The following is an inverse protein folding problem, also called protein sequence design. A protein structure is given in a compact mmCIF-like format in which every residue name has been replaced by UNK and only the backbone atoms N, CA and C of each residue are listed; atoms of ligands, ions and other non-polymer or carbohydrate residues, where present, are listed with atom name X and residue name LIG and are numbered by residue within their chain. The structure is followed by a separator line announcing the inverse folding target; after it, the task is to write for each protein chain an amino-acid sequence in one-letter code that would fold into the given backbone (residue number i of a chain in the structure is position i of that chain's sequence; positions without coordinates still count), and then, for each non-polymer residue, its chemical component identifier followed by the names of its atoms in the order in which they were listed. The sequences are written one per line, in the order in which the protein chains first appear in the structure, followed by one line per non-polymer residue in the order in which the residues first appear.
data_IF_759107570252
#
_entry.id   IF_759107570252
#
_cell.length_a   1.000
_cell.length_b   1.000
_cell.length_c   1.000
_cell.angle_alpha   90.00
_cell.angle_beta   90.00
_cell.angle_gamma   90.00
#
_symmetry.space_group_name_H-M   'P 1'
#
loop_
_entity.id
_entity.type
_entity.pdbx_description
1 polymer ?
#
# COMPACT_ATOMS: atom_id res chain seq x y z
N UNK A 1 -46.63 33.09 24.91
CA UNK A 1 -46.66 31.18 25.12
C UNK A 1 -45.03 30.97 23.89
N UNK A 2 -43.80 30.60 24.33
CA UNK A 2 -42.93 30.58 24.18
C UNK A 2 -42.49 28.80 24.00
N UNK A 3 -42.50 28.55 22.28
CA UNK A 3 -42.03 27.40 21.83
C UNK A 3 -40.83 27.44 21.25
N UNK A 4 -40.27 26.90 22.54
CA UNK A 4 -38.52 27.24 21.95
C UNK A 4 -37.66 26.68 22.74
N UNK A 5 -38.39 25.36 22.56
CA UNK A 5 -37.50 23.78 23.52
C UNK A 5 -37.77 22.49 22.60
N UNK A 6 -37.32 22.50 21.49
CA UNK A 6 -37.37 21.13 21.21
C UNK A 6 -35.83 20.97 20.10
N UNK A 7 -35.33 22.36 19.31
CA UNK A 7 -34.22 21.97 18.88
C UNK A 7 -32.64 21.56 19.43
N UNK A 8 -32.77 21.34 20.84
CA UNK A 8 -31.64 20.77 21.29
C UNK A 8 -31.54 19.39 22.06
N UNK A 9 -31.82 18.17 21.57
CA UNK A 9 -32.09 17.09 21.82
C UNK A 9 -31.00 16.11 20.73
N UNK A 10 -30.40 16.78 20.12
CA UNK A 10 -29.55 16.32 18.98
C UNK A 10 -28.18 15.74 19.42
N UNK A 11 -27.98 17.05 20.37
CA UNK A 11 -26.12 16.74 20.77
C UNK A 11 -25.89 16.19 22.24
N UNK A 12 -26.91 15.23 22.56
CA UNK A 12 -26.00 14.76 23.70
C UNK A 12 -25.21 13.21 23.14
N UNK A 13 -23.56 14.08 23.43
CA UNK A 13 -22.67 13.67 23.46
C UNK A 13 -22.56 12.81 23.87
N UNK A 14 -22.31 11.18 23.17
CA UNK A 14 -21.51 10.48 23.61
C UNK A 14 -20.07 10.30 24.09
N UNK A 15 -19.89 10.92 24.93
CA UNK A 15 -18.62 11.33 25.62
C UNK A 15 -17.60 10.26 25.38
N UNK A 16 -17.94 9.09 25.31
CA UNK A 16 -16.92 7.66 24.90
C UNK A 16 -16.92 7.25 23.64
N UNK A 17 -17.43 7.90 22.57
CA UNK A 17 -17.37 7.35 21.00
C UNK A 17 -16.01 8.12 20.26
N UNK A 18 -15.29 7.38 20.05
CA UNK A 18 -13.99 7.73 18.81
C UNK A 18 -14.41 7.90 17.84
N UNK A 19 -14.26 8.89 17.26
CA UNK A 19 -14.70 9.31 15.49
C UNK A 19 -13.73 9.31 14.72
N UNK A 20 -14.01 8.22 13.95
CA UNK A 20 -12.79 8.15 12.58
C UNK A 20 -13.41 8.64 11.58
N UNK A 21 -12.32 9.30 10.56
CA UNK A 21 -13.41 10.15 9.39
C UNK A 21 -14.21 11.33 9.41
N UNK A 22 -13.83 12.31 8.33
CA UNK A 22 -14.59 13.80 8.78
C UNK A 22 -13.30 14.72 8.49
N UNK A 23 -11.52 14.44 9.04
CA UNK A 23 -10.79 15.50 8.51
C UNK A 23 -10.29 15.02 7.39
N UNK A 24 -10.26 15.96 6.07
CA UNK A 24 -9.95 16.47 5.02
C UNK A 24 -8.71 16.45 4.55
N UNK A 25 -7.83 15.46 5.02
CA UNK A 25 -6.25 15.09 4.90
C UNK A 25 -5.80 15.04 3.57
N UNK A 26 -4.94 16.70 2.92
CA UNK A 26 -4.27 16.26 1.85
C UNK A 26 -3.87 14.84 1.17
N UNK A 27 -4.14 14.67 0.29
CA UNK A 27 -3.37 13.54 -0.56
C UNK A 27 -2.12 13.26 -1.00
N UNK A 28 -1.58 12.49 -0.76
CA UNK A 28 -0.24 11.94 -0.64
C UNK A 28 0.08 12.37 -2.30
N UNK A 29 1.42 12.93 -2.75
CA UNK A 29 1.82 13.11 -3.83
C UNK A 29 2.10 11.83 -4.61
N UNK A 30 1.63 11.66 -5.57
CA UNK A 30 2.23 10.36 -6.48
C UNK A 30 3.83 9.97 -6.35
N UNK A 31 3.70 8.75 -6.71
CA UNK A 31 4.94 8.07 -6.28
C UNK A 31 5.27 7.83 -7.55
N UNK A 32 6.84 8.21 -7.73
CA UNK A 32 7.24 8.36 -9.23
C UNK A 32 8.39 7.08 -9.18
N UNK A 33 8.74 6.49 -10.40
CA UNK A 33 9.72 5.60 -10.42
C UNK A 33 9.92 5.48 -11.85
N UNK A 34 11.55 4.71 -12.06
CA UNK A 34 11.70 4.14 -13.92
C UNK A 34 12.34 2.73 -13.26
N UNK A 35 12.07 1.81 -14.20
CA UNK A 35 12.97 0.35 -14.24
C UNK A 35 14.06 0.50 -15.73
N UNK A 36 15.06 0.57 -15.17
CA UNK A 36 16.31 0.93 -16.39
C UNK A 36 15.93 1.95 -17.29
N UNK A 37 15.82 1.32 -18.63
CA UNK A 37 15.31 2.63 -19.83
C UNK A 37 14.06 2.65 -20.26
N UNK A 38 13.04 2.07 -19.06
CA UNK A 38 11.72 2.22 -19.37
C UNK A 38 11.18 3.65 -19.08
N UNK A 39 9.92 4.11 -19.91
CA UNK A 39 9.24 5.36 -19.53
C UNK A 39 9.28 5.63 -17.88
N UNK A 40 8.56 6.79 -16.84
CA UNK A 40 8.72 7.13 -15.69
C UNK A 40 7.45 6.45 -15.29
N UNK A 41 6.90 6.38 -14.74
CA UNK A 41 5.70 5.65 -14.00
C UNK A 41 5.17 5.95 -12.78
N UNK A 42 3.80 6.49 -12.85
CA UNK A 42 3.48 7.15 -12.02
C UNK A 42 2.20 6.61 -10.75
N UNK A 43 2.02 6.41 -9.46
CA UNK A 43 1.53 5.89 -8.66
C UNK A 43 0.39 6.91 -7.48
N UNK A 44 -1.01 7.07 -8.19
CA UNK A 44 -1.92 7.37 -7.16
C UNK A 44 -1.91 6.57 -5.61
N UNK A 45 -2.30 7.64 -4.86
CA UNK A 45 -2.58 7.27 -3.75
C UNK A 45 -3.97 6.42 -3.69
N UNK A 46 -3.50 5.30 -3.06
CA UNK A 46 -4.77 4.30 -3.20
C UNK A 46 -5.98 4.42 -2.08
N UNK A 47 -6.92 3.97 -3.02
CA UNK A 47 -8.53 4.40 -1.78
C UNK A 47 -8.46 3.36 -0.93
N UNK A 48 -9.36 3.44 0.23
CA UNK A 48 -9.72 2.77 1.33
C UNK A 48 -9.79 1.37 1.04
N UNK A 49 -10.54 0.81 -0.25
CA UNK A 49 -10.85 -0.63 -0.58
C UNK A 49 -9.44 -1.17 -0.94
N UNK A 50 -8.97 -0.36 -2.13
CA UNK A 50 -7.11 -1.07 -2.17
C UNK A 50 -6.45 -1.36 -1.21
N UNK A 51 -6.50 -0.25 -0.40
CA UNK A 51 -5.42 -0.77 0.90
C UNK A 51 -6.25 -1.79 1.33
N UNK A 52 -7.18 -2.57 1.76
CA UNK A 52 -8.11 -3.18 2.59
C UNK A 52 -7.73 -4.72 1.31
N UNK A 53 -7.30 -4.86 0.44
CA UNK A 53 -6.66 -5.30 -0.56
C UNK A 53 -5.36 -6.00 -0.64
N UNK A 54 -4.55 -4.79 -0.64
CA UNK A 54 -3.24 -4.81 0.01
C UNK A 54 -2.80 -5.58 0.66
N UNK A 55 -3.67 -5.07 2.17
CA UNK A 55 -3.17 -5.81 3.76
C UNK A 55 -3.44 -7.15 3.53
N UNK A 56 -4.80 -7.88 2.76
CA UNK A 56 -4.89 -9.09 2.49
C UNK A 56 -3.97 -9.64 1.31
N UNK A 57 -2.93 -9.03 0.69
CA UNK A 57 -2.39 -9.50 -0.60
C UNK A 57 -1.23 -10.56 0.31
N UNK A 58 -0.54 -11.94 -0.21
CA UNK A 58 -0.06 -12.52 0.59
C UNK A 58 1.43 -12.37 0.13
N UNK A 59 1.60 -11.89 -1.44
CA UNK A 59 2.93 -11.83 -2.21
C UNK A 59 2.86 -10.62 -3.02
N UNK A 60 3.90 -10.10 -3.33
CA UNK A 60 4.55 -8.69 -3.66
C UNK A 60 4.09 -8.83 -4.80
N UNK A 61 4.20 -9.94 -5.75
CA UNK A 61 3.31 -9.32 -7.11
C UNK A 61 1.78 -9.18 -7.01
N UNK A 62 1.01 -9.91 -5.87
CA UNK A 62 -0.30 -9.10 -5.79
C UNK A 62 -0.61 -7.95 -5.40
N UNK A 63 0.78 -7.45 -4.44
CA UNK A 63 0.43 -5.84 -3.90
C UNK A 63 1.08 -5.46 -5.26
N UNK A 64 1.91 -5.12 -5.87
CA UNK A 64 2.50 -4.68 -7.05
C UNK A 64 1.01 -4.55 -8.03
N UNK A 65 0.66 -5.68 -8.03
CA UNK A 65 -0.89 -5.11 -9.25
C UNK A 65 -2.16 -4.76 -8.60
N UNK A 66 -1.91 -4.25 -7.40
CA UNK A 66 -3.20 -3.52 -6.87
C UNK A 66 -2.59 -2.17 -6.63
N UNK A 67 -1.47 -1.58 -6.63
CA UNK A 67 -0.81 -0.35 -6.50
C UNK A 67 -0.86 0.12 -8.16
N UNK A 68 -0.14 -0.84 -8.76
CA UNK A 68 0.17 -0.27 -10.65
C UNK A 68 -1.70 -0.44 -11.55
N UNK A 69 -2.22 -1.51 -11.09
CA UNK A 69 -3.80 -1.44 -11.82
C UNK A 69 -3.28 -2.13 -13.19
N UNK A 70 -3.81 -1.30 -14.16
CA UNK A 70 -3.67 -1.34 -15.54
C UNK A 70 -2.30 -0.95 -16.12
N UNK A 71 -1.31 -0.43 -15.29
CA UNK A 71 -0.30 -0.13 -16.05
C UNK A 71 0.80 -1.59 -15.51
N UNK A 72 0.42 -2.51 -14.31
CA UNK A 72 0.84 -3.59 -14.31
C UNK A 72 1.60 -4.80 -14.63
N UNK A 73 1.16 -4.87 -16.46
CA UNK A 73 1.75 -5.56 -17.14
C UNK A 73 2.85 -5.12 -18.00
N UNK A 74 2.53 -3.60 -18.08
CA UNK A 74 3.71 -2.56 -18.54
C UNK A 74 5.19 -2.30 -17.97
N UNK A 75 4.75 -2.70 -16.76
CA UNK A 75 6.16 -2.43 -15.37
C UNK A 75 6.77 -4.18 -15.71
N UNK A 76 5.73 -5.12 -15.42
CA UNK A 76 6.44 -6.50 -15.64
C UNK A 76 7.32 -6.55 -16.59
N UNK A 77 6.86 -6.40 -17.49
CA UNK A 77 7.49 -6.79 -19.05
C UNK A 77 9.02 -5.86 -18.99
N UNK A 78 9.23 -4.84 -18.08
CA UNK A 78 10.77 -3.99 -17.81
C UNK A 78 11.43 -4.96 -16.92
N UNK A 79 10.49 -5.65 -16.17
CA UNK A 79 11.01 -6.23 -14.59
C UNK A 79 11.56 -7.53 -14.95
N UNK A 80 11.30 -8.45 -16.27
CA UNK A 80 11.48 -9.14 -16.93
C UNK A 80 12.37 -10.48 -15.66
N UNK A 81 11.82 -11.51 -16.07
CA UNK A 81 12.55 -13.03 -15.55
C UNK A 81 13.70 -12.73 -14.82
N UNK A 82 14.42 -12.00 -14.72
CA UNK A 82 15.83 -12.22 -14.38
C UNK A 82 15.81 -11.15 -13.17
N UNK A 83 14.37 -10.56 -12.56
CA UNK A 83 15.08 -9.07 -11.80
C UNK A 83 14.10 -9.82 -10.56
N UNK A 84 13.69 -10.69 -10.03
CA UNK A 84 12.77 -10.72 -9.03
C UNK A 84 12.98 -9.72 -7.30
N UNK A 85 13.99 -9.06 -7.71
CA UNK A 85 14.31 -8.64 -6.06
C UNK A 85 13.81 -7.50 -6.37
N UNK A 86 13.77 -6.57 -7.61
CA UNK A 86 13.72 -5.25 -7.41
C UNK A 86 11.99 -5.49 -7.63
N UNK A 87 11.13 -6.10 -7.91
CA UNK A 87 9.96 -6.32 -7.46
C UNK A 87 9.41 -5.75 -6.22
N UNK A 88 10.40 -6.71 -5.16
CA UNK A 88 10.29 -6.51 -4.13
C UNK A 88 10.67 -5.72 -3.29
N UNK A 89 11.39 -4.85 -3.66
CA UNK A 89 12.20 -3.31 -3.42
C UNK A 89 10.71 -2.52 -4.02
N UNK A 90 10.67 -2.69 -5.11
CA UNK A 90 9.60 -1.51 -5.67
C UNK A 90 8.04 -1.55 -4.81
N UNK A 91 7.39 -2.91 -4.36
CA UNK A 91 6.50 -2.84 -3.61
C UNK A 91 6.74 -2.31 -2.11
N UNK A 92 8.19 -2.55 -1.60
CA UNK A 92 8.32 -1.85 -0.72
C UNK A 92 8.49 -0.60 -0.53
N UNK A 93 8.51 0.21 -1.64
CA UNK A 93 8.79 1.72 -1.50
C UNK A 93 7.78 2.25 -1.64
N UNK A 94 6.87 1.76 -2.35
CA UNK A 94 5.32 1.92 -2.56
C UNK A 94 4.80 2.30 -1.28
N UNK A 95 4.69 0.79 -0.74
CA UNK A 95 4.13 0.97 1.14
C UNK A 95 4.50 1.82 2.01
N UNK A 96 5.74 2.25 1.64
CA UNK A 96 6.28 2.82 2.55
C UNK A 96 5.94 4.25 2.09
N UNK A 97 6.02 4.50 1.06
CA UNK A 97 5.75 6.21 0.61
C UNK A 97 4.28 6.06 1.05
N UNK A 98 3.86 5.11 0.79
CA UNK A 98 2.01 5.76 0.79
C UNK A 98 2.12 5.34 2.60
N UNK A 99 2.57 4.74 3.33
CA UNK A 99 2.42 4.56 4.60
C UNK A 99 1.63 3.21 4.77
N UNK A 100 1.92 2.48 4.09
CA UNK A 100 1.14 0.82 3.98
C UNK A 100 1.94 -0.04 4.81
N UNK A 101 1.64 -0.70 5.99
CA UNK A 101 2.20 -1.43 6.89
C UNK A 101 3.75 -0.77 7.69
N UNK A 102 3.91 -1.12 8.86
CA UNK A 102 4.78 -0.88 9.32
C UNK A 102 6.30 -1.92 8.25
N UNK A 103 6.81 -1.13 7.39
CA UNK A 103 7.39 -1.86 6.27
C UNK A 103 8.23 -2.94 7.01
N UNK A 104 8.61 -3.41 8.43
CA UNK A 104 9.52 -3.95 8.88
C UNK A 104 8.45 -5.54 8.85
N UNK A 105 7.35 -6.10 8.73
CA UNK A 105 6.81 -7.61 8.72
C UNK A 105 6.85 -8.07 7.11
N UNK A 106 6.68 -7.39 6.50
CA UNK A 106 6.56 -7.64 4.66
C UNK A 106 8.04 -8.21 4.08
N UNK A 107 8.64 -7.53 4.75
CA UNK A 107 10.53 -7.60 4.36
C UNK A 107 10.99 -9.03 5.40
N UNK A 108 10.31 -8.92 6.74
CA UNK A 108 10.90 -10.10 7.73
C UNK A 108 10.27 -11.59 6.39
N UNK A 109 9.49 -11.21 5.95
CA UNK A 109 8.59 -12.67 5.09
C UNK A 109 9.83 -12.90 3.24
N UNK A 110 9.75 -12.04 2.97
CA UNK A 110 10.53 -11.84 1.57
C UNK A 110 12.49 -12.07 2.20
N UNK A 111 12.38 -11.58 2.72
CA UNK A 111 13.92 -11.57 3.19
C UNK A 111 14.55 -13.27 3.46
N UNK A 112 13.83 -13.20 4.89
CA UNK A 112 13.53 -14.98 4.85
C UNK A 112 13.52 -15.75 3.23
N UNK A 113 12.36 -15.68 2.94
CA UNK A 113 12.23 -16.32 1.36
C UNK A 113 13.89 -16.36 0.31
N UNK A 114 14.35 -15.15 0.54
CA UNK A 114 15.72 -14.76 -0.42
C UNK A 114 17.00 -15.40 0.43
N UNK A 115 16.60 -15.10 1.90
CA UNK A 115 17.83 -15.82 2.31
C UNK A 115 18.06 -17.39 2.51
N UNK A 116 17.07 -17.89 2.46
CA UNK A 116 16.75 -19.49 2.37
C UNK A 116 17.36 -20.01 0.73
N UNK A 117 16.66 -19.46 -0.09
CA UNK A 117 17.19 -19.65 -1.79
C UNK A 117 19.13 -19.52 -1.70
N UNK A 118 19.25 -18.68 -1.27
CA UNK A 118 20.77 -18.37 -1.47
C UNK A 118 21.51 -19.38 -0.36
N UNK A 119 21.11 -19.56 0.76
CA UNK A 119 21.46 -21.05 1.45
C UNK A 119 21.28 -21.93 0.69
N UNK A 120 20.30 -22.56 0.09
CA UNK A 120 20.39 -23.81 -0.51
C UNK A 120 20.59 -24.18 -1.67
N UNK A 121 21.75 -22.99 -2.35
CA UNK A 121 22.75 -23.50 -3.48
C UNK A 121 24.46 -23.75 -2.94
N UNK A 122 24.28 -23.67 -1.40
CA UNK A 122 26.14 -24.09 -1.20
C UNK A 122 25.92 -25.61 -0.24
N UNK A 123 25.28 -26.31 -1.07
CA UNK A 123 25.29 -27.68 -0.29
C UNK A 123 25.09 -28.96 -1.50
N UNK A 124 25.90 -28.50 -2.33
CA UNK A 124 26.29 -30.22 -3.00
C UNK A 124 27.80 -30.17 -3.88
#
# INVERSE_FOLDING_TARGET
MSTDNLDNLAQLDDQNVRRYGGEQRERKAPFRFQIGESPVFYVQEPDADTVMDIEEAQTSRRVLKLFLGDQFDDVADFLGPEHPDTLIDLARDLSRHFGLFDAEQAVNRADRRSRQRRLGGRRR
#
